data_IF_347984277458
#
_entry.id   IF_347984277458
#
_cell.length_a   1.000
_cell.length_b   1.000
_cell.length_c   1.000
_cell.angle_alpha   90.00
_cell.angle_beta   90.00
_cell.angle_gamma   90.00
#
_symmetry.space_group_name_H-M   'P 1'
#
loop_
_entity.id
_entity.type
_entity.pdbx_description
1 polymer ?
#
# COMPACT_ATOMS: atom_id res chain seq x y z
N UNK A 1 -16.70 -69.62 18.33
CA UNK A 1 -16.49 -68.75 19.32
C UNK A 1 -16.14 -67.34 19.12
N UNK A 2 -15.67 -66.94 17.74
CA UNK A 2 -14.62 -65.61 17.32
C UNK A 2 -15.72 -65.24 16.40
N UNK A 3 -16.86 -65.29 16.07
CA UNK A 3 -17.90 -64.46 14.97
C UNK A 3 -18.91 -63.38 16.05
N UNK A 4 -19.32 -63.63 17.17
CA UNK A 4 -19.93 -62.91 18.42
C UNK A 4 -19.29 -62.03 18.62
N UNK A 5 -18.07 -61.62 18.61
CA UNK A 5 -17.52 -60.43 19.53
C UNK A 5 -17.37 -59.35 18.50
N UNK A 6 -17.23 -59.87 17.26
CA UNK A 6 -17.12 -58.53 15.75
C UNK A 6 -18.76 -57.57 15.99
N UNK A 7 -19.79 -58.31 16.28
CA UNK A 7 -21.12 -57.94 16.03
C UNK A 7 -21.43 -56.77 17.48
N UNK A 8 -20.89 -57.12 18.49
CA UNK A 8 -20.98 -56.12 19.57
C UNK A 8 -20.24 -54.75 19.39
N UNK A 9 -19.40 -54.80 18.99
CA UNK A 9 -18.33 -53.34 19.01
C UNK A 9 -18.29 -52.44 17.86
N UNK A 10 -19.40 -53.40 16.92
CA UNK A 10 -20.25 -52.19 15.70
C UNK A 10 -21.69 -51.46 16.22
N UNK A 11 -22.44 -52.05 16.97
CA UNK A 11 -23.04 -51.22 18.02
C UNK A 11 -23.18 -49.45 19.19
N UNK A 12 -21.69 -49.84 19.23
CA UNK A 12 -21.51 -48.97 20.41
C UNK A 12 -21.48 -47.74 20.01
N UNK A 13 -20.84 -47.91 18.56
CA UNK A 13 -19.92 -46.09 17.84
C UNK A 13 -21.31 -45.15 16.78
N UNK A 14 -22.58 -45.73 17.02
CA UNK A 14 -23.64 -45.12 16.52
C UNK A 14 -24.85 -44.22 17.51
N UNK A 15 -24.36 -44.16 18.90
CA UNK A 15 -24.90 -43.72 20.45
C UNK A 15 -23.98 -42.20 20.05
N UNK A 16 -23.33 -41.59 19.60
CA UNK A 16 -22.65 -40.54 19.68
C UNK A 16 -22.82 -39.47 18.95
N UNK A 17 -23.84 -39.66 17.54
CA UNK A 17 -24.42 -38.77 16.44
C UNK A 17 -25.43 -37.88 16.78
N UNK A 18 -25.87 -38.09 18.11
CA UNK A 18 -27.29 -37.27 18.37
C UNK A 18 -27.17 -36.08 19.10
N UNK A 19 -25.97 -35.39 19.67
CA UNK A 19 -26.16 -34.02 20.26
C UNK A 19 -25.51 -33.08 20.03
N UNK A 20 -25.68 -32.43 18.75
CA UNK A 20 -25.77 -31.17 17.99
C UNK A 20 -26.59 -30.49 17.14
N UNK A 21 -28.04 -30.27 17.93
CA UNK A 21 -28.94 -29.75 17.25
C UNK A 21 -29.42 -28.14 18.47
N UNK A 22 -29.43 -27.47 17.54
CA UNK A 22 -29.91 -26.52 17.76
C UNK A 22 -28.82 -24.98 18.22
N UNK A 23 -28.30 -24.07 17.72
CA UNK A 23 -28.64 -23.05 18.18
C UNK A 23 -28.06 -21.82 16.52
N UNK A 24 -29.31 -21.49 16.63
CA UNK A 24 -29.20 -20.81 15.64
C UNK A 24 -28.32 -19.46 15.56
N UNK A 25 -27.87 -18.95 14.10
CA UNK A 25 -27.73 -17.84 13.53
C UNK A 25 -27.36 -16.84 14.81
N UNK A 26 -25.97 -16.67 14.33
CA UNK A 26 -24.98 -15.43 14.55
C UNK A 26 -24.14 -15.68 13.43
N UNK A 27 -23.62 -14.32 12.81
CA UNK A 27 -23.22 -14.46 11.56
C UNK A 27 -21.40 -14.51 11.88
N UNK A 28 -21.29 -15.43 10.88
CA UNK A 28 -19.84 -15.63 10.84
C UNK A 28 -18.15 -14.73 11.36
N UNK A 29 -18.65 -14.17 12.19
CA UNK A 29 -17.16 -13.74 12.94
C UNK A 29 -16.03 -14.44 12.29
N UNK A 30 -15.34 -13.85 11.54
CA UNK A 30 -13.91 -14.61 11.05
C UNK A 30 -13.07 -15.12 12.54
N UNK A 31 -12.83 -16.11 12.18
CA UNK A 31 -11.98 -16.49 13.68
C UNK A 31 -10.31 -15.97 13.64
N UNK A 32 -10.23 -15.28 12.66
CA UNK A 32 -9.03 -14.40 13.10
C UNK A 32 -9.14 -13.44 14.05
N UNK A 33 -8.64 -13.84 15.55
CA UNK A 33 -8.80 -12.71 17.10
C UNK A 33 -8.55 -11.40 16.20
N UNK A 34 -9.23 -10.69 16.79
CA UNK A 34 -9.43 -9.22 16.83
C UNK A 34 -7.43 -8.28 16.13
N UNK A 35 -7.63 -8.44 15.27
CA UNK A 35 -5.76 -7.58 15.11
C UNK A 35 -5.42 -6.77 15.88
N UNK A 36 -6.37 -5.62 16.11
CA UNK A 36 -6.30 -4.25 17.27
C UNK A 36 -5.88 -5.00 18.91
N UNK A 37 -6.86 -6.08 19.27
CA UNK A 37 -6.66 -6.53 20.49
C UNK A 37 -4.70 -6.79 20.34
N UNK A 38 -4.82 -8.27 19.37
CA UNK A 38 -3.50 -8.58 19.06
C UNK A 38 -2.12 -7.55 19.22
N UNK A 39 -2.39 -6.88 18.03
CA UNK A 39 -1.70 -5.21 18.56
C UNK A 39 -1.13 -4.60 19.31
N UNK A 40 -2.50 -4.12 20.06
CA UNK A 40 -2.44 -3.48 21.83
C UNK A 40 -1.53 -4.29 22.08
N UNK A 41 -1.52 -5.74 22.68
CA UNK A 41 -0.63 -6.44 23.41
C UNK A 41 0.38 -6.63 23.21
N UNK A 42 1.40 -6.25 22.33
CA UNK A 42 2.11 -6.80 21.63
C UNK A 42 3.03 -5.05 21.71
N UNK A 43 2.22 -3.98 21.70
CA UNK A 43 2.75 -2.47 21.98
C UNK A 43 3.20 -2.22 20.71
N UNK A 44 2.80 -3.07 19.47
CA UNK A 44 3.74 -3.27 18.47
C UNK A 44 3.01 -2.57 17.38
N UNK A 45 2.99 -2.33 16.14
CA UNK A 45 2.19 -1.92 14.78
C UNK A 45 3.63 -2.32 13.89
N UNK A 46 3.53 -3.41 13.17
CA UNK A 46 4.08 -3.77 12.09
C UNK A 46 4.11 -3.14 10.82
N UNK A 47 4.65 -2.34 10.03
CA UNK A 47 4.20 -1.74 9.49
C UNK A 47 5.31 -2.24 7.73
N UNK A 48 4.65 -2.38 6.80
CA UNK A 48 5.10 -2.31 5.22
C UNK A 48 5.41 -1.41 4.44
N UNK A 49 6.78 -1.07 4.11
CA UNK A 49 6.70 -0.18 3.50
C UNK A 49 8.07 -0.96 2.19
N UNK A 50 8.26 0.34 1.04
CA UNK A 50 9.86 -0.24 0.23
C UNK A 50 10.86 0.39 0.82
N UNK A 51 10.97 1.32 1.43
CA UNK A 51 12.05 2.05 1.97
C UNK A 51 13.50 2.56 0.38
N UNK A 52 12.50 2.73 -0.89
CA UNK A 52 13.33 2.91 -2.12
C UNK A 52 12.42 3.67 -2.76
N UNK A 53 11.44 4.76 -2.42
CA UNK A 53 10.42 5.32 -2.59
C UNK A 53 10.43 6.92 -2.18
N UNK A 54 11.32 7.59 -2.56
CA UNK A 54 11.42 9.19 -2.12
C UNK A 54 10.70 10.09 -2.58
N UNK A 55 9.74 10.90 -1.65
CA UNK A 55 10.06 11.22 -0.68
C UNK A 55 9.51 10.80 0.50
N UNK A 56 8.33 9.35 0.14
CA UNK A 56 7.14 9.10 0.80
C UNK A 56 8.20 7.93 1.80
N UNK A 57 9.01 7.19 1.44
CA UNK A 57 9.88 5.86 2.42
C UNK A 57 11.03 5.43 1.55
N UNK A 58 12.44 5.98 2.28
CA UNK A 58 13.64 5.68 1.52
C UNK A 58 14.34 5.75 2.64
N UNK A 59 15.56 5.65 2.67
CA UNK A 59 16.82 5.99 3.57
C UNK A 59 17.11 7.23 2.95
N UNK A 60 17.51 7.76 4.54
CA UNK A 60 18.44 8.83 4.43
C UNK A 60 19.90 9.05 3.99
N UNK A 61 20.59 9.13 3.32
CA UNK A 61 21.62 9.56 2.11
C UNK A 61 22.67 9.57 3.63
N UNK A 62 22.87 10.05 4.73
CA UNK A 62 23.98 10.41 5.86
C UNK A 62 23.60 9.02 6.78
N UNK A 63 22.39 9.32 7.45
CA UNK A 63 22.23 8.03 8.48
C UNK A 63 22.01 6.83 8.07
N UNK A 64 21.67 6.41 7.11
CA UNK A 64 21.04 5.22 6.64
C UNK A 64 19.46 4.55 7.39
N UNK A 65 19.54 5.60 7.63
CA UNK A 65 17.85 5.23 8.84
C UNK A 65 16.54 5.80 7.91
N UNK A 66 15.35 4.54 7.73
CA UNK A 66 14.35 5.06 7.32
C UNK A 66 13.42 5.98 7.88
N UNK A 67 13.37 6.87 6.68
CA UNK A 67 12.67 7.73 6.46
C UNK A 67 11.40 8.40 5.68
N UNK A 68 10.81 9.41 5.24
CA UNK A 68 10.06 9.95 4.82
C UNK A 68 8.45 10.43 5.27
N UNK A 69 7.75 10.59 4.07
CA UNK A 69 6.69 11.56 4.83
C UNK A 69 5.73 10.15 5.24
N UNK A 70 5.35 8.95 4.57
CA UNK A 70 4.70 7.97 5.20
C UNK A 70 5.39 7.04 6.54
N UNK A 71 6.78 7.34 6.28
CA UNK A 71 6.87 6.85 7.64
C UNK A 71 6.93 7.83 9.31
N UNK A 72 6.79 9.35 8.67
CA UNK A 72 6.68 10.19 9.65
C UNK A 72 5.13 9.46 10.04
N UNK A 73 4.29 9.68 9.11
CA UNK A 73 2.37 9.92 9.07
C UNK A 73 2.08 8.42 10.12
N UNK A 74 2.80 6.88 9.69
CA UNK A 74 2.47 5.92 10.34
C UNK A 74 3.37 6.40 11.43
N UNK A 75 4.42 6.73 11.95
CA UNK A 75 4.31 6.49 12.94
C UNK A 75 4.12 6.98 14.18
N UNK A 76 3.37 8.91 13.66
CA UNK A 76 3.06 9.84 14.74
C UNK A 76 1.21 8.97 14.52
N UNK A 77 1.03 8.44 14.15
CA UNK A 77 -0.64 7.11 14.04
C UNK A 77 -0.26 6.37 15.02
N UNK A 78 0.87 5.25 15.15
CA UNK A 78 1.31 4.45 16.19
C UNK A 78 1.36 4.91 17.45
N UNK A 79 2.31 6.24 17.59
CA UNK A 79 2.27 7.11 19.29
C UNK A 79 1.08 7.14 19.75
N UNK A 80 0.48 7.93 19.15
CA UNK A 80 -1.25 8.46 19.34
C UNK A 80 -2.09 7.42 20.11
N UNK A 81 -1.55 6.35 18.95
CA UNK A 81 -1.94 4.82 19.98
C UNK A 81 -1.88 4.02 20.90
N UNK A 82 -0.48 4.59 21.37
CA UNK A 82 0.28 4.06 21.99
C UNK A 82 1.45 2.88 22.25
N UNK A 83 1.25 2.82 20.45
CA UNK A 83 2.23 1.49 19.72
C UNK A 83 3.92 2.42 19.40
N UNK A 84 4.68 0.99 19.24
CA UNK A 84 5.87 1.39 18.68
C UNK A 84 5.57 0.83 17.04
N UNK A 85 6.00 2.00 15.78
CA UNK A 85 5.98 1.16 14.73
C UNK A 85 7.11 0.56 14.27
N UNK A 86 7.30 -0.87 13.85
CA UNK A 86 8.21 -1.65 13.70
C UNK A 86 8.35 -2.00 11.40
N UNK A 87 9.19 -0.88 10.84
CA UNK A 87 8.83 -1.04 9.63
C UNK A 87 9.90 -2.65 9.02
N UNK A 88 8.85 -3.32 7.83
CA UNK A 88 9.33 -4.39 7.28
C UNK A 88 9.43 -3.52 5.63
N UNK A 89 10.42 -3.88 5.37
CA UNK A 89 10.84 -3.16 3.78
C UNK A 89 10.56 -4.59 3.20
N UNK A 90 10.30 -4.38 1.67
CA UNK A 90 9.71 -5.28 0.83
C UNK A 90 9.40 -4.49 -0.52
N UNK A 91 9.70 -5.14 -1.57
CA UNK A 91 9.28 -4.71 -3.20
C UNK A 91 7.65 -4.41 -3.10
N UNK A 92 7.30 -3.55 -3.79
CA UNK A 92 6.01 -3.33 -3.90
C UNK A 92 5.46 -4.16 -4.31
N UNK A 93 5.35 -5.17 -5.60
CA UNK A 93 5.03 -6.16 -5.99
C UNK A 93 4.69 -7.15 -5.35
N UNK A 94 5.38 -7.60 -3.95
CA UNK A 94 5.35 -7.96 -3.11
C UNK A 94 4.68 -8.01 -1.90
N UNK A 95 4.40 -6.63 -1.89
CA UNK A 95 3.60 -5.64 -0.75
C UNK A 95 2.23 -6.16 -0.29
N UNK A 96 1.38 -6.65 -1.45
CA UNK A 96 -0.17 -7.48 -0.71
C UNK A 96 0.59 -8.73 -0.22
N UNK A 97 1.03 -9.52 -0.95
CA UNK A 97 1.59 -10.83 -0.11
C UNK A 97 1.73 -10.66 0.99
N UNK A 98 3.12 -10.13 1.20
CA UNK A 98 3.28 -9.99 2.54
C UNK A 98 2.43 -9.78 3.66
N UNK A 99 1.04 -8.80 3.30
CA UNK A 99 0.24 -7.92 4.39
C UNK A 99 -0.77 -9.26 4.12
N UNK A 100 -1.12 -10.13 3.15
CA UNK A 100 -2.43 -11.00 3.34
C UNK A 100 -1.23 -12.04 4.15
N UNK A 101 0.30 -12.47 4.23
CA UNK A 101 0.83 -13.45 4.77
C UNK A 101 1.25 -13.11 6.20
N UNK A 102 0.50 -12.08 6.74
CA UNK A 102 0.74 -11.21 8.45
C UNK A 102 2.03 -10.99 8.35
N UNK A 103 3.26 -10.90 7.42
CA UNK A 103 4.07 -10.44 7.98
C UNK A 103 4.32 -9.24 8.15
N UNK A 104 3.14 -7.95 8.27
CA UNK A 104 3.06 -6.91 8.67
C UNK A 104 1.58 -6.64 8.87
N UNK A 105 1.39 -5.68 9.89
CA UNK A 105 -0.28 -5.25 10.07
C UNK A 105 -0.76 -4.45 9.20
N UNK A 106 -0.22 -3.63 8.54
CA UNK A 106 -0.29 -2.29 7.88
C UNK A 106 0.41 -1.71 6.70
N UNK A 107 0.31 -1.55 5.71
CA UNK A 107 1.11 -1.02 4.64
C UNK A 107 0.71 0.93 4.46
N UNK A 108 1.81 1.00 4.74
CA UNK A 108 2.82 2.64 4.35
C UNK A 108 3.25 3.24 3.18
N UNK A 109 2.92 3.03 2.00
CA UNK A 109 3.43 3.28 0.60
C UNK A 109 2.64 3.68 -0.25
N UNK A 110 1.68 5.13 0.09
CA UNK A 110 1.19 5.51 -1.20
C UNK A 110 0.00 4.86 -1.42
N UNK A 111 -0.67 4.16 -0.76
CA UNK A 111 -1.70 2.79 -1.26
C UNK A 111 -2.81 3.58 -2.07
N UNK A 112 -2.84 3.78 -3.69
CA UNK A 112 -4.46 3.95 -4.02
C UNK A 112 -5.38 2.54 -3.64
N UNK A 113 -6.61 2.66 -3.78
CA UNK A 113 -7.31 2.07 -3.43
C UNK A 113 -8.05 1.61 -4.47
N UNK A 114 -8.13 2.31 -5.56
CA UNK A 114 -8.86 1.69 -6.77
C UNK A 114 -8.45 0.44 -7.28
N UNK A 115 -9.86 -0.60 -7.18
CA UNK A 115 -9.57 -1.71 -7.48
C UNK A 115 -9.10 -2.69 -6.67
N UNK A 116 -9.05 -2.47 -5.07
CA UNK A 116 -8.55 -3.48 -3.78
C UNK A 116 -9.32 -3.04 -3.10
N UNK A 117 -10.62 -2.42 -3.37
CA UNK A 117 -11.06 -2.34 -1.92
C UNK A 117 -12.34 -3.18 -1.24
N UNK A 118 -12.16 -4.70 -2.29
CA UNK A 118 -13.30 -5.83 -1.71
C UNK A 118 -11.94 -6.79 -1.18
N UNK A 119 -10.64 -6.66 -1.45
CA UNK A 119 -9.95 -7.45 -0.87
C UNK A 119 -8.92 -7.02 0.45
N UNK A 120 -9.08 -5.27 0.93
CA UNK A 120 -8.28 -4.92 1.48
C UNK A 120 -9.39 -3.77 2.50
N UNK A 121 -8.68 -3.44 3.47
CA UNK A 121 -9.67 -2.39 4.40
C UNK A 121 -8.58 -1.80 4.59
N UNK A 122 -9.44 0.05 4.59
CA UNK A 122 -8.07 1.09 4.00
C UNK A 122 -8.62 2.16 5.24
N UNK A 123 -7.63 3.14 5.82
CA UNK A 123 -8.36 4.20 6.74
C UNK A 123 -8.51 5.36 5.70
N UNK A 124 -8.92 6.52 6.06
CA UNK A 124 -9.26 7.65 6.01
C UNK A 124 -8.12 8.14 5.02
N UNK A 125 -8.03 8.78 3.71
CA UNK A 125 -6.93 9.39 2.69
C UNK A 125 -6.07 10.47 3.97
N UNK A 126 -4.89 10.49 3.93
CA UNK A 126 -4.02 10.91 4.38
C UNK A 126 -3.13 11.91 3.02
N UNK A 127 -3.10 11.54 2.25
CA UNK A 127 -2.48 12.64 0.96
C UNK A 127 -3.28 12.43 -0.34
N UNK A 128 -2.96 13.30 -1.11
CA UNK A 128 -3.74 13.62 -2.22
C UNK A 128 -2.84 13.96 -3.16
N UNK A 129 -2.48 13.82 -4.08
CA UNK A 129 -1.62 13.93 -5.29
C UNK A 129 -2.14 13.89 -6.90
N UNK A 130 -1.64 14.54 -7.46
CA UNK A 130 -1.68 13.89 -9.20
C UNK A 130 -1.13 12.89 -9.73
N UNK A 131 -1.54 11.88 -10.71
CA UNK A 131 0.01 11.49 -11.86
C UNK A 131 -0.07 12.27 -12.64
N UNK A 132 1.34 12.32 -12.93
CA UNK A 132 2.14 12.39 -13.71
C UNK A 132 2.93 11.53 -14.98
N UNK A 133 3.04 12.32 -16.37
CA UNK A 133 3.92 11.07 -16.73
C UNK A 133 5.18 11.57 -17.44
N UNK A 134 5.68 10.69 -17.31
CA UNK A 134 7.45 11.32 -17.21
C UNK A 134 7.78 10.63 -18.03
N UNK A 135 8.65 11.16 -19.13
CA UNK A 135 9.47 11.03 -20.75
C UNK A 135 10.90 11.31 -20.53
N UNK A 136 11.76 11.31 -21.68
CA UNK A 136 12.97 11.76 -21.95
C UNK A 136 12.51 13.36 -22.71
N UNK A 137 13.45 13.72 -22.30
CA UNK A 137 13.19 15.44 -22.57
C UNK A 137 13.19 16.10 -23.98
N UNK A 138 13.33 15.08 -24.83
CA UNK A 138 13.44 15.25 -26.43
C UNK A 138 11.96 14.87 -26.45
N UNK A 139 11.55 13.56 -25.93
CA UNK A 139 10.12 13.02 -25.99
C UNK A 139 9.14 13.89 -26.72
N UNK A 140 8.10 13.52 -28.18
CA UNK A 140 6.82 14.51 -28.26
C UNK A 140 6.09 13.96 -28.18
N UNK A 141 5.65 13.20 -26.68
CA UNK A 141 4.56 12.82 -26.09
C UNK A 141 4.03 14.15 -25.27
N UNK A 142 3.33 14.54 -25.08
CA UNK A 142 2.41 15.77 -24.75
C UNK A 142 1.04 15.34 -24.24
N UNK A 143 0.50 14.22 -24.29
CA UNK A 143 -0.61 14.24 -23.93
C UNK A 143 -1.09 12.56 -24.18
N UNK A 144 -2.39 12.08 -23.53
CA UNK A 144 -2.81 10.98 -23.16
C UNK A 144 -3.05 9.96 -24.56
N UNK A 145 -3.21 10.75 -25.62
CA UNK A 145 -3.30 10.07 -26.60
C UNK A 145 -2.37 9.71 -27.49
N UNK A 146 -0.96 10.33 -26.75
CA UNK A 146 0.09 9.51 -27.19
C UNK A 146 1.01 8.56 -27.27
N UNK A 147 0.53 8.65 -25.79
CA UNK A 147 0.53 7.10 -25.30
C UNK A 147 0.44 5.50 -25.64
N UNK A 148 -0.87 5.69 -27.01
CA UNK A 148 -0.91 4.50 -27.40
C UNK A 148 0.32 3.85 -28.34
N UNK A 149 0.48 2.62 -27.97
CA UNK A 149 1.35 1.59 -28.21
C UNK A 149 3.13 1.91 -28.35
N UNK A 150 3.13 3.52 -27.43
CA UNK A 150 4.08 3.25 -26.50
C UNK A 150 4.76 2.27 -25.50
N UNK A 151 6.02 1.84 -25.00
CA UNK A 151 6.64 1.46 -23.78
C UNK A 151 6.20 2.08 -22.98
N UNK A 152 5.66 1.56 -22.22
CA UNK A 152 5.84 2.32 -20.39
C UNK A 152 6.53 1.35 -19.37
N UNK A 153 7.44 2.10 -18.47
CA UNK A 153 8.25 1.46 -17.08
C UNK A 153 7.35 1.26 -16.24
N UNK A 154 6.77 0.02 -16.04
CA UNK A 154 5.87 0.35 -14.41
C UNK A 154 6.14 -0.80 -13.66
N UNK A 155 5.89 -0.62 -12.35
CA UNK A 155 5.41 -1.76 -11.60
C UNK A 155 4.48 -2.19 -11.96
N UNK A 156 4.45 -4.03 -12.09
CA UNK A 156 2.97 -4.42 -12.63
C UNK A 156 1.99 -4.42 -11.75
N UNK A 157 1.91 -4.26 -10.64
CA UNK A 157 0.95 -4.40 -9.26
C UNK A 157 0.29 -2.70 -9.03
N UNK A 158 0.90 -2.12 -9.36
CA UNK A 158 0.64 -0.27 -9.55
C UNK A 158 -0.55 -0.10 -9.83
N UNK A 159 -1.16 0.98 -9.16
CA UNK A 159 -2.35 2.07 -9.89
C UNK A 159 -1.80 2.53 -11.29
N UNK A 160 -0.73 2.86 -11.18
CA UNK A 160 -0.07 3.89 -12.36
C UNK A 160 0.28 2.95 -13.59
N UNK A 161 0.35 1.43 -13.44
CA UNK A 161 0.30 0.45 -14.40
C UNK A 161 -1.38 0.12 -15.20
N UNK A 162 -1.92 0.33 -14.18
CA UNK A 162 -3.68 -0.05 -14.74
C UNK A 162 -3.65 1.37 -15.36
N UNK A 163 -3.26 3.44 -15.11
CA UNK A 163 -3.51 3.92 -15.81
C UNK A 163 -2.78 3.58 -17.34
N UNK A 164 -1.11 3.34 -17.25
CA UNK A 164 -0.62 2.88 -18.32
C UNK A 164 -1.13 2.44 -19.46
N UNK A 165 -1.75 1.48 -19.45
CA UNK A 165 -2.10 0.14 -19.76
C UNK A 165 -4.05 0.68 -20.49
N UNK A 166 -4.90 1.45 -19.58
CA UNK A 166 -5.92 2.01 -20.29
C UNK A 166 -6.03 3.24 -21.09
N UNK A 167 -4.48 3.81 -21.20
CA UNK A 167 -3.85 4.69 -22.27
C UNK A 167 -3.53 3.55 -23.39
N UNK A 168 -3.41 2.38 -23.69
CA UNK A 168 -2.53 1.75 -24.44
C UNK A 168 -1.46 1.72 -24.40
N UNK A 169 -0.73 1.59 -23.49
CA UNK A 169 0.90 1.47 -23.77
C UNK A 169 1.02 -0.12 -23.22
N UNK A 170 2.36 -0.28 -24.08
CA UNK A 170 2.97 -1.67 -23.67
C UNK A 170 3.72 -1.52 -22.19
N UNK A 171 3.72 -2.79 -21.55
CA UNK A 171 4.41 -2.64 -20.05
C UNK A 171 5.48 -3.53 -20.37
N UNK A 172 6.86 -2.46 -19.99
CA UNK A 172 7.95 -3.15 -19.21
C UNK A 172 7.99 -3.15 -17.91
N UNK A 173 8.10 -4.42 -17.26
CA UNK A 173 7.95 -4.70 -15.77
C UNK A 173 9.22 -4.39 -15.08
N UNK A 174 9.03 -3.41 -13.72
CA UNK A 174 10.03 -2.83 -13.05
C UNK A 174 9.81 -2.99 -11.68
N UNK A 175 10.68 -2.80 -10.59
CA UNK A 175 11.04 -2.53 -9.46
C UNK A 175 10.32 -1.66 -9.23
N UNK A 176 10.47 -0.39 -9.40
CA UNK A 176 9.66 0.74 -9.04
C UNK A 176 10.52 2.44 -9.91
N UNK A 177 9.83 3.44 -9.18
CA UNK A 177 10.21 4.69 -10.16
C UNK A 177 11.64 4.44 -10.81
N UNK A 178 12.75 4.34 -9.74
CA UNK A 178 14.53 4.73 -10.03
C UNK A 178 14.89 3.57 -11.06
N UNK A 179 14.61 2.66 -11.34
CA UNK A 179 14.02 1.50 -12.24
C UNK A 179 13.34 2.23 -13.38
N UNK A 180 12.64 2.38 -13.68
CA UNK A 180 11.53 3.70 -14.73
C UNK A 180 12.53 4.42 -15.47
N UNK A 181 12.90 5.55 -14.75
CA UNK A 181 13.38 6.52 -15.15
C UNK A 181 14.86 6.03 -16.15
N UNK A 182 15.59 4.94 -15.18
CA UNK A 182 17.06 4.83 -15.90
C UNK A 182 16.36 3.90 -17.28
N UNK A 183 15.54 3.20 -17.38
CA UNK A 183 14.86 2.64 -18.49
C UNK A 183 14.63 3.53 -19.51
N UNK A 184 13.83 4.90 -18.85
CA UNK A 184 13.80 6.17 -20.18
C UNK A 184 15.32 6.84 -20.65
N UNK A 185 15.95 7.11 -19.47
CA UNK A 185 17.19 8.12 -19.99
C UNK A 185 18.02 6.91 -21.19
N UNK A 186 17.89 5.43 -20.64
CA UNK A 186 18.33 4.41 -21.52
C UNK A 186 17.45 4.49 -23.25
N UNK A 187 16.70 5.12 -23.35
CA UNK A 187 15.88 5.39 -24.58
C UNK A 187 15.30 3.72 -24.77
N UNK A 188 15.51 2.89 -23.48
CA UNK A 188 14.40 1.40 -23.77
C UNK A 188 13.00 1.23 -23.04
N UNK A 189 12.38 2.72 -22.55
CA UNK A 189 10.93 2.76 -22.28
C UNK A 189 10.92 4.33 -22.90
N UNK A 190 9.68 4.35 -23.21
CA UNK A 190 9.14 5.72 -23.68
C UNK A 190 8.94 6.61 -22.56
N UNK A 191 7.74 5.86 -21.99
CA UNK A 191 7.44 6.95 -20.42
C UNK A 191 6.94 6.00 -19.35
N UNK A 192 7.17 6.48 -18.20
CA UNK A 192 6.05 6.18 -16.65
C UNK A 192 4.69 6.74 -16.26
N UNK A 193 4.39 6.06 -15.81
CA UNK A 193 3.39 7.25 -14.90
C UNK A 193 4.02 6.79 -13.79
N UNK A 194 4.32 7.91 -13.01
CA UNK A 194 4.34 8.23 -11.42
C UNK A 194 3.47 9.51 -10.27
N UNK A 195 3.40 9.41 -9.06
CA UNK A 195 3.27 10.19 -8.68
C UNK A 195 3.85 11.36 -8.78
N UNK A 196 3.38 12.92 -8.50
CA UNK A 196 3.52 14.24 -8.74
C UNK A 196 4.43 14.54 -7.90
N UNK A 197 4.41 14.48 -6.77
CA UNK A 197 5.04 14.55 -5.35
C UNK A 197 6.63 13.66 -5.50
N UNK A 198 6.71 12.04 -5.71
CA UNK A 198 7.96 11.54 -6.19
C UNK A 198 8.58 12.19 -7.13
N UNK A 199 8.24 12.76 -8.25
CA UNK A 199 8.48 12.67 -9.83
C UNK A 199 9.17 14.38 -9.15
N UNK A 200 8.55 15.21 -8.57
CA UNK A 200 9.48 16.91 -8.60
C UNK A 200 10.13 16.15 -7.66
N UNK A 201 10.26 15.98 -6.54
CA UNK A 201 11.62 15.59 -5.68
C UNK A 201 12.49 14.83 -6.38
N UNK A 202 12.09 14.10 -7.05
CA UNK A 202 13.61 12.99 -8.19
C UNK A 202 14.37 14.57 -8.58
N UNK A 203 13.31 14.88 -9.76
CA UNK A 203 13.95 16.17 -10.65
C UNK A 203 14.87 16.73 -9.58
N UNK A 204 14.40 17.90 -8.49
CA UNK A 204 15.16 18.76 -7.94
C UNK A 204 16.38 17.83 -6.98
N UNK A 205 16.59 16.47 -6.42
CA UNK A 205 17.37 16.07 -5.75
C UNK A 205 18.38 15.53 -6.61
N UNK A 206 18.21 14.68 -7.44
CA UNK A 206 18.50 14.30 -8.07
C UNK A 206 19.73 15.39 -9.86
N UNK A 207 19.34 16.38 -9.72
CA UNK A 207 19.65 17.18 -10.76
C UNK A 207 19.55 16.88 -11.99
N UNK A 208 18.87 15.96 -12.26
CA UNK A 208 18.51 14.91 -13.80
C UNK A 208 18.12 15.82 -14.65
N UNK A 209 18.42 16.49 -15.52
CA UNK A 209 17.80 17.23 -17.13
C UNK A 209 17.43 16.45 -17.95
N UNK A 210 17.65 14.63 -18.00
CA UNK A 210 17.73 13.95 -19.18
C UNK A 210 15.73 13.73 -19.44
N UNK A 211 15.32 13.95 -18.38
CA UNK A 211 13.92 13.43 -18.56
C UNK A 211 13.06 14.55 -17.90
N UNK A 212 11.68 15.05 -18.14
CA UNK A 212 10.56 15.97 -17.70
C UNK A 212 8.97 14.93 -17.17
N UNK A 213 8.59 15.96 -16.74
CA UNK A 213 7.06 15.72 -16.78
C UNK A 213 6.34 16.18 -18.33
N UNK A 214 5.67 14.91 -18.90
CA UNK A 214 5.01 15.72 -20.09
C UNK A 214 3.82 16.16 -19.78
N UNK A 215 3.07 15.59 -18.99
CA UNK A 215 1.57 16.13 -18.54
C UNK A 215 1.10 15.31 -17.45
N UNK A 216 0.21 16.07 -16.54
CA UNK A 216 -0.17 15.43 -15.88
C UNK A 216 -1.62 14.48 -16.29
N UNK A 217 -1.90 13.30 -15.39
CA UNK A 217 -2.75 12.22 -15.77
C UNK A 217 -3.82 11.74 -14.94
N UNK A 218 -5.14 11.84 -15.60
CA UNK A 218 -6.31 11.23 -14.61
C UNK A 218 -6.83 12.09 -13.69
N UNK A 219 -6.92 11.47 -12.68
CA UNK A 219 -7.90 12.28 -11.36
C UNK A 219 -6.93 12.46 -10.32
N UNK A 220 -7.04 13.44 -9.30
CA UNK A 220 -6.22 13.72 -8.29
C UNK A 220 -6.15 12.19 -7.78
N UNK A 221 -5.26 11.63 -7.08
CA UNK A 221 -5.01 10.44 -6.63
C UNK A 221 -5.00 10.47 -5.12
N UNK A 222 -5.83 9.80 -4.42
CA UNK A 222 -5.16 9.83 -2.81
C UNK A 222 -4.94 8.60 -2.42
N UNK A 223 -4.75 8.49 -1.62
CA UNK A 223 -3.64 7.92 -0.60
C UNK A 223 -4.23 7.17 0.81
N UNK A 224 -3.92 5.98 1.13
CA UNK A 224 -4.56 5.51 2.29
C UNK A 224 -3.38 4.41 3.07
N UNK A 225 -3.79 4.23 4.19
CA UNK A 225 -2.98 2.78 4.82
C UNK A 225 -4.30 1.84 4.47
N UNK A 226 -3.62 0.65 3.96
CA UNK A 226 -3.81 -1.06 3.51
C UNK A 226 -3.74 -2.06 4.64
N UNK A 227 -4.93 -2.39 5.05
CA UNK A 227 -5.07 -3.74 5.97
C UNK A 227 -5.56 -4.57 5.28
N UNK A 228 -5.64 -6.02 5.79
CA UNK A 228 -5.78 -7.50 5.69
C UNK A 228 -7.48 -7.13 5.61
N UNK A 229 -8.49 -7.49 4.91
CA UNK A 229 -9.64 -7.21 5.10
C UNK A 229 -10.08 -7.77 6.63
N UNK A 230 -11.53 -7.41 7.25
CA UNK A 230 -11.63 -7.84 8.32
C UNK A 230 -10.32 -6.90 9.93
N UNK A 231 -9.87 -6.15 8.98
CA UNK A 231 -9.48 -5.18 10.24
C UNK A 231 -9.87 -3.77 10.63
N UNK A 232 -11.23 -3.78 10.25
CA UNK A 232 -12.24 -2.89 10.85
C UNK A 232 -11.97 -2.35 11.79
N UNK A 233 -11.61 -2.74 12.96
CA UNK A 233 -11.39 -2.29 14.58
C UNK A 233 -9.79 -1.74 14.68
N UNK A 234 -8.76 -1.96 14.03
CA UNK A 234 -7.37 -1.37 13.60
C UNK A 234 -7.67 -0.04 13.30
N UNK A 235 -8.44 -0.31 11.80
CA UNK A 235 -8.79 0.86 10.93
C UNK A 235 -9.80 2.03 11.41
N UNK A 236 -10.70 1.47 12.65
CA UNK A 236 -11.07 2.98 12.94
C UNK A 236 -9.99 3.21 14.35
N UNK A 237 -9.05 2.27 14.88
CA UNK A 237 -8.71 3.60 15.68
C UNK A 237 -7.11 4.28 14.68
N UNK A 238 -7.00 3.74 13.89
CA UNK A 238 -6.08 4.42 12.87
C UNK A 238 -6.85 5.60 12.42
N UNK A 239 -7.90 5.65 11.74
CA UNK A 239 -8.91 7.00 11.57
C UNK A 239 -8.77 8.13 12.12
N UNK A 240 -9.58 7.35 14.05
CA UNK A 240 -9.04 8.38 15.08
C UNK A 240 -7.49 9.14 15.04
N UNK A 241 -7.24 8.42 15.10
CA UNK A 241 -5.68 9.47 15.16
C UNK A 241 -5.00 10.05 13.90
N UNK A 242 -5.52 9.57 12.32
CA UNK A 242 -5.67 10.41 11.36
C UNK A 242 -6.48 12.05 12.12
N UNK A 243 -7.62 11.79 11.89
CA UNK A 243 -8.78 12.78 12.48
C UNK A 243 -8.26 13.60 13.51
N UNK A 244 -7.34 13.43 14.34
CA UNK A 244 -7.09 14.33 15.56
C UNK A 244 -5.72 15.13 15.37
N UNK A 245 -5.06 14.16 14.10
CA UNK A 245 -3.89 14.83 13.46
C UNK A 245 -4.44 15.92 12.55
N UNK A 246 -5.50 15.87 11.84
CA UNK A 246 -5.76 16.66 11.21
C UNK A 246 -6.49 17.83 12.02
N UNK A 247 -6.86 17.60 12.84
CA UNK A 247 -7.64 18.64 14.01
C UNK A 247 -6.74 19.60 14.61
N UNK A 248 -5.51 18.89 14.98
CA UNK A 248 -4.06 19.73 15.45
C UNK A 248 -3.23 20.38 14.77
N UNK A 249 -3.47 19.95 13.47
CA UNK A 249 -2.41 20.28 12.49
C UNK A 249 -1.41 19.71 12.32
N UNK A 250 -1.44 18.50 12.93
CA UNK A 250 0.04 17.94 12.99
C UNK A 250 0.28 17.34 11.49
N UNK A 251 -0.70 16.70 10.63
CA UNK A 251 -0.32 16.19 9.45
C UNK A 251 -0.09 16.99 8.58
N UNK A 252 -0.70 18.50 8.30
CA UNK A 252 -0.32 19.53 7.67
C UNK A 252 0.84 20.14 8.00
N UNK A 253 1.58 20.22 9.31
CA UNK A 253 2.91 20.57 9.87
C UNK A 253 3.83 19.35 8.68
N UNK A 254 3.35 18.32 8.77
CA UNK A 254 4.41 16.91 8.39
C UNK A 254 4.13 17.06 6.77
N UNK A 255 3.09 17.17 6.01
CA UNK A 255 2.68 17.80 4.55
C UNK A 255 3.89 18.47 3.97
N UNK A 256 3.70 19.68 4.71
CA UNK A 256 4.54 20.98 4.78
C UNK A 256 5.73 20.89 4.84
N UNK A 257 6.57 20.05 5.81
CA UNK A 257 7.63 19.75 5.71
C UNK A 257 7.90 19.00 4.96
N UNK A 258 8.13 17.94 4.22
CA UNK A 258 8.39 16.96 2.70
C UNK A 258 7.99 17.68 1.51
N UNK A 259 7.03 18.59 1.12
CA UNK A 259 6.48 18.44 0.33
C UNK A 259 6.48 20.53 -0.17
N UNK A 260 6.46 21.21 0.93
CA UNK A 260 6.46 22.87 0.84
C UNK A 260 4.90 23.43 0.80
N UNK A 261 3.94 22.33 0.99
CA UNK A 261 2.61 22.57 1.10
C UNK A 261 1.72 21.52 1.42
N UNK A 262 0.51 21.96 1.71
CA UNK A 262 -0.19 20.89 2.63
C UNK A 262 -0.84 19.70 1.37
N UNK A 263 -0.65 18.80 1.77
CA UNK A 263 -1.15 17.53 0.40
C UNK A 263 -1.88 16.65 1.23
N UNK A 264 -2.61 16.79 2.87
CA UNK A 264 -3.46 16.18 3.50
C UNK A 264 -4.88 16.66 3.45
N UNK A 265 -5.01 17.42 2.48
CA UNK A 265 -6.56 17.93 2.17
C UNK A 265 -7.40 17.25 1.65
#
# INVERSE_FOLDING_TARGET
>A
MKKALFALFMMVSIAMLAACGNSQGSGSKSKDGDLWASVKKKGVLTVGTEGTYEPFTFHDKKSDKLTGYDVEVIQEVAKRLGLKADFKETQWDSMFAGLNAKRFDVVANQVGKTGRENQYDFSDKYTTSNAVVVTKKDSTIAKEADVKGKTAAQSLTSNYNKLAKEAGAKIEGVEGMAQSLQLIQQGRADLTYNDKLAVLNYLKTSGNKNVKIAFEAGQPQQTYFAFRKGSGELVTHVNKALKEMKEDGTLSKIAKKWFGEDVSK
#
